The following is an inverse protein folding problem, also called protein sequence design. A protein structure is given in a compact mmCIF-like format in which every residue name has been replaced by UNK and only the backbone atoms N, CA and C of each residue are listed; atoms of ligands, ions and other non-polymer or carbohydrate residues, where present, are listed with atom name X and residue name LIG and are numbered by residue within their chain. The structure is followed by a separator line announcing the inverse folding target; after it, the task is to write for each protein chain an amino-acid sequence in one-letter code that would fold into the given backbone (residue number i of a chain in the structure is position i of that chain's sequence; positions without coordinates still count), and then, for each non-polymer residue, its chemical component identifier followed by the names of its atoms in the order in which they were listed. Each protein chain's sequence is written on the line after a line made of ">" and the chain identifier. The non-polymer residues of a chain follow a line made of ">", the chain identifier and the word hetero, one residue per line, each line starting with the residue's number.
data_IF_236397109352
#
_entry.id   IF_236397109352
#
_cell.length_a   1.000
_cell.length_b   1.000
_cell.length_c   1.000
_cell.angle_alpha   90.00
_cell.angle_beta   90.00
_cell.angle_gamma   90.00
#
_symmetry.space_group_name_H-M   'P 1'
#
loop_
_entity.id
_entity.type
_entity.pdbx_description
1 polymer ?
#
# COMPACT_ATOMS: atom_id res chain seq x y z
N UNK A 1 35.40 -7.09 13.81
CA UNK A 1 34.71 -5.46 13.77
C UNK A 1 33.71 -6.49 13.19
N UNK A 2 32.74 -6.87 13.96
CA UNK A 2 31.35 -6.92 13.43
C UNK A 2 30.39 -6.11 12.92
N UNK A 3 29.94 -5.40 12.18
CA UNK A 3 29.19 -4.68 12.01
C UNK A 3 27.55 -4.83 12.35
N UNK A 4 26.90 -4.82 12.65
CA UNK A 4 25.49 -5.21 13.11
C UNK A 4 24.90 -5.25 11.66
N UNK A 5 24.67 -6.27 11.24
CA UNK A 5 23.30 -6.73 10.22
C UNK A 5 21.86 -5.67 10.76
N UNK A 6 21.84 -5.53 11.88
CA UNK A 6 20.10 -5.66 12.01
C UNK A 6 19.73 -4.60 12.14
N UNK A 7 20.47 -3.32 11.86
CA UNK A 7 19.84 -1.96 11.55
C UNK A 7 19.59 -0.96 10.64
N UNK A 8 20.03 -2.02 9.10
CA UNK A 8 19.27 -1.34 8.35
C UNK A 8 18.25 -2.80 7.46
N UNK A 9 17.81 -3.46 8.08
CA UNK A 9 16.98 -5.28 7.70
C UNK A 9 15.11 -4.41 7.72
N UNK A 10 15.14 -3.69 8.71
CA UNK A 10 13.65 -3.59 9.16
C UNK A 10 12.87 -2.09 8.06
N UNK A 11 11.78 -3.29 7.26
CA UNK A 11 11.01 -2.28 6.66
C UNK A 11 10.59 -0.80 6.86
N UNK A 12 10.38 0.06 6.34
CA UNK A 12 10.36 1.39 6.85
C UNK A 12 8.55 1.60 7.12
N UNK A 13 7.94 0.80 6.05
CA UNK A 13 6.11 1.16 6.03
C UNK A 13 6.24 -0.49 7.59
N UNK A 14 5.34 -0.16 7.95
CA UNK A 14 4.92 -0.63 9.65
C UNK A 14 4.03 -1.75 8.86
N UNK A 15 3.28 -1.88 7.90
CA UNK A 15 2.75 -3.25 7.56
C UNK A 15 3.78 -3.93 7.36
N UNK A 16 4.74 -4.11 6.11
CA UNK A 16 5.83 -4.74 5.86
C UNK A 16 6.82 -5.30 6.86
N UNK A 17 7.01 -4.36 8.16
CA UNK A 17 7.56 -4.35 9.22
C UNK A 17 7.44 -5.35 10.51
N UNK A 18 5.82 -5.43 10.00
CA UNK A 18 5.15 -6.15 11.10
C UNK A 18 4.61 -7.69 11.14
N UNK A 19 5.25 -8.05 9.87
CA UNK A 19 5.33 -9.39 9.23
C UNK A 19 6.69 -10.31 10.21
N UNK A 20 6.54 -11.14 10.33
CA UNK A 20 7.27 -12.61 10.94
C UNK A 20 8.18 -12.35 9.05
N UNK A 21 9.54 -13.18 10.10
CA UNK A 21 10.55 -12.27 9.00
C UNK A 21 10.12 -13.66 7.75
N UNK A 22 9.68 -15.07 8.04
CA UNK A 22 9.34 -16.07 6.78
C UNK A 22 8.46 -15.68 5.66
N UNK A 23 7.83 -14.34 6.40
CA UNK A 23 6.73 -13.96 5.64
C UNK A 23 7.23 -12.86 5.38
N UNK A 24 7.74 -11.75 5.24
CA UNK A 24 8.80 -10.85 4.56
C UNK A 24 9.28 -11.36 3.90
N UNK A 25 10.71 -12.31 4.47
CA UNK A 25 11.35 -12.81 3.33
C UNK A 25 11.13 -13.20 1.65
N UNK A 26 9.63 -13.69 2.00
CA UNK A 26 8.57 -14.52 0.59
C UNK A 26 8.12 -13.30 0.04
N UNK A 27 8.03 -11.98 0.50
CA UNK A 27 8.23 -10.76 -0.38
C UNK A 27 9.19 -10.17 -0.96
N UNK A 28 10.37 -9.97 -0.18
CA UNK A 28 11.49 -9.69 -0.66
C UNK A 28 11.62 -9.79 -2.36
N UNK A 29 12.12 -11.06 -2.99
CA UNK A 29 12.19 -11.17 -4.24
C UNK A 29 11.19 -10.26 -4.85
N UNK A 30 9.87 -9.67 -4.60
CA UNK A 30 9.44 -9.21 -5.25
C UNK A 30 9.15 -7.64 -5.26
N UNK A 31 9.42 -7.10 -4.32
CA UNK A 31 9.57 -6.03 -3.65
C UNK A 31 10.78 -4.91 -4.46
N UNK A 32 10.33 -3.59 -4.85
CA UNK A 32 10.94 -2.82 -5.75
C UNK A 32 11.49 -1.64 -4.73
N UNK A 33 12.10 -1.16 -4.31
CA UNK A 33 12.43 0.41 -3.71
C UNK A 33 12.21 1.61 -5.43
N UNK A 34 11.04 2.00 -5.04
CA UNK A 34 10.38 3.47 -6.13
C UNK A 34 10.96 4.59 -5.52
N UNK A 35 10.96 5.90 -6.58
CA UNK A 35 11.13 7.10 -5.52
C UNK A 35 9.58 7.55 -6.85
N UNK A 36 8.82 8.32 -6.03
CA UNK A 36 7.37 8.34 -6.05
C UNK A 36 7.74 10.51 -5.82
N UNK A 37 7.31 10.84 -6.87
CA UNK A 37 7.48 12.20 -7.65
C UNK A 37 5.69 12.95 -6.98
N UNK A 38 5.82 14.06 -6.37
CA UNK A 38 4.90 14.81 -6.07
C UNK A 38 3.76 15.07 -7.38
N UNK A 39 2.30 15.01 -7.01
CA UNK A 39 1.12 14.96 -8.20
C UNK A 39 1.16 13.84 -9.04
N UNK A 40 2.39 12.50 -8.70
CA UNK A 40 2.65 11.51 -9.08
C UNK A 40 0.58 10.88 -9.33
N UNK A 41 0.27 10.35 -10.30
CA UNK A 41 -1.01 9.52 -10.16
C UNK A 41 -0.10 7.96 -9.89
N UNK A 42 -0.51 7.00 -9.18
CA UNK A 42 -0.27 5.75 -8.72
C UNK A 42 -1.08 4.96 -9.68
N UNK A 43 -2.50 5.16 -9.48
CA UNK A 43 -3.80 4.65 -9.51
C UNK A 43 -4.59 5.56 -10.30
N UNK A 44 -5.17 5.50 -11.75
CA UNK A 44 -6.49 6.27 -11.89
C UNK A 44 -7.91 5.50 -11.50
N UNK A 45 -8.82 6.12 -11.63
CA UNK A 45 -9.96 5.77 -11.64
C UNK A 45 -10.69 4.59 -12.65
N UNK A 46 -11.07 3.95 -12.26
CA UNK A 46 -11.65 2.73 -13.62
C UNK A 46 -10.38 2.04 -14.26
N UNK A 47 -9.29 1.89 -13.42
CA UNK A 47 -8.07 1.19 -14.23
C UNK A 47 -8.00 0.21 -13.73
N UNK A 48 -6.72 -0.79 -14.14
CA UNK A 48 -6.51 -2.12 -13.71
C UNK A 48 -5.29 -1.22 -12.62
N UNK A 49 -5.35 -1.98 -11.42
CA UNK A 49 -4.42 -2.24 -10.69
C UNK A 49 -2.90 -2.91 -11.11
N UNK A 50 -2.17 -2.31 -11.48
CA UNK A 50 -1.13 -3.86 -11.93
C UNK A 50 0.09 -3.80 -10.83
N UNK A 51 0.29 -2.45 -10.06
CA UNK A 51 1.13 -2.49 -9.03
C UNK A 51 0.35 -1.77 -7.31
N UNK A 52 1.34 -2.62 -6.49
CA UNK A 52 0.78 -1.68 -5.29
C UNK A 52 1.72 -1.20 -4.90
N UNK A 53 1.99 -0.04 -3.61
CA UNK A 53 2.85 0.46 -3.19
C UNK A 53 2.46 0.08 -1.47
N UNK A 54 4.11 0.28 -0.42
CA UNK A 54 3.93 0.37 0.57
C UNK A 54 4.93 2.05 1.05
N UNK A 55 4.48 2.87 1.20
CA UNK A 55 5.00 4.25 1.56
C UNK A 55 6.11 4.12 2.35
N UNK A 56 7.25 4.51 2.51
CA UNK A 56 8.15 4.37 3.24
C UNK A 56 8.10 5.74 4.19
N UNK A 57 8.28 7.05 3.35
CA UNK A 57 7.63 8.41 3.86
C UNK A 57 7.05 9.24 3.38
N UNK A 58 6.65 8.41 2.15
CA UNK A 58 5.72 9.57 1.44
C UNK A 58 4.49 9.31 1.85
N UNK A 59 3.41 10.40 0.97
CA UNK A 59 2.15 10.26 1.85
C UNK A 59 1.48 10.56 0.21
N UNK A 60 0.58 9.50 0.19
CA UNK A 60 -0.74 9.45 -1.24
C UNK A 60 -2.04 9.52 -0.48
N UNK A 61 -3.04 10.55 -1.47
CA UNK A 61 -4.47 10.84 -0.82
C UNK A 61 -4.93 10.28 -1.84
N UNK A 62 -6.05 9.26 -1.24
CA UNK A 62 -6.93 8.76 -2.43
C UNK A 62 -8.80 9.68 -2.81
N UNK A 63 -8.08 10.06 -3.95
CA UNK A 63 -9.78 10.89 -4.28
C UNK A 63 -10.68 10.07 -5.12
N UNK A 64 -12.14 10.45 -4.45
CA UNK A 64 -13.04 9.68 -5.24
C UNK A 64 -13.85 11.37 -5.83
N UNK A 65 -14.17 10.91 -7.57
CA UNK A 65 -14.82 11.69 -8.25
C UNK A 65 -16.38 11.33 -7.98
N UNK A 66 -16.72 12.35 -7.92
CA UNK A 66 -18.25 12.21 -7.18
C UNK A 66 -19.23 12.54 -8.91
N UNK A 67 -20.37 12.44 -8.99
CA UNK A 67 -21.42 12.22 -9.99
C UNK A 67 -21.35 13.64 -10.91
N UNK A 68 -21.23 14.30 -10.02
CA UNK A 68 -21.36 16.10 -10.32
C UNK A 68 -19.86 16.47 -10.96
N UNK A 69 -18.79 15.50 -10.75
CA UNK A 69 -17.34 16.09 -11.28
C UNK A 69 -16.38 16.67 -10.40
N UNK A 70 -17.13 16.82 -9.05
CA UNK A 70 -16.29 17.13 -7.93
C UNK A 70 -15.35 16.23 -7.47
N UNK A 71 -14.05 16.48 -6.72
CA UNK A 71 -13.20 15.31 -6.07
C UNK A 71 -13.29 15.50 -4.36
N UNK A 72 -13.35 14.43 -3.88
CA UNK A 72 -13.47 14.30 -2.55
C UNK A 72 -12.11 13.08 -2.41
N UNK A 73 -11.13 14.00 -1.22
CA UNK A 73 -10.39 13.47 -0.71
C UNK A 73 -10.92 12.14 0.21
N UNK A 74 -10.98 10.99 -0.06
CA UNK A 74 -11.32 9.65 1.04
C UNK A 74 -10.67 9.53 2.19
N UNK A 75 -9.81 10.07 1.51
CA UNK A 75 -8.54 9.70 2.68
C UNK A 75 -6.64 9.55 2.21
N UNK A 76 -6.00 9.01 3.40
CA UNK A 76 -4.85 9.43 2.98
C UNK A 76 -4.05 7.92 3.84
N UNK A 77 -3.09 7.72 2.65
CA UNK A 77 -2.07 6.78 2.87
C UNK A 77 -0.25 7.39 2.89
N UNK A 78 0.16 6.84 4.68
CA UNK A 78 1.02 6.97 4.44
C UNK A 78 2.20 5.66 4.85
N UNK A 79 3.04 5.66 5.60
CA UNK A 79 3.69 4.56 5.98
C UNK A 79 3.53 3.66 6.92
N UNK A 80 2.00 3.93 7.33
CA UNK A 80 1.08 2.77 8.53
C UNK A 80 0.21 1.57 7.02
N UNK A 81 0.11 2.12 5.57
CA UNK A 81 -0.11 1.52 5.05
C UNK A 81 -0.03 0.89 3.82
N UNK A 82 -0.65 0.94 2.42
CA UNK A 82 -0.58 0.47 1.93
C UNK A 82 -1.61 1.10 0.50
N UNK A 83 -1.54 1.35 -0.54
CA UNK A 83 -1.35 1.73 -1.94
C UNK A 83 -2.60 0.77 -2.76
N UNK A 84 -3.66 0.34 -3.31
CA UNK A 84 -4.17 -0.85 -4.08
C UNK A 84 -5.17 -1.95 -3.12
N UNK A 85 -5.77 -1.58 -2.34
CA UNK A 85 -6.35 -2.22 -1.48
C UNK A 85 -7.32 -3.11 -2.12
N UNK A 86 -8.23 -2.84 -3.31
CA UNK A 86 -8.91 -3.71 -4.24
C UNK A 86 -8.22 -4.89 -4.84
N UNK A 87 -7.13 -5.07 -5.06
CA UNK A 87 -6.29 -6.04 -5.20
C UNK A 87 -6.50 -7.53 -4.37
N UNK A 88 -6.59 -7.23 -2.98
CA UNK A 88 -6.79 -8.36 -2.00
C UNK A 88 -8.25 -8.41 -1.11
N UNK A 89 -8.78 -7.38 -1.70
CA UNK A 89 -10.48 -7.19 -2.01
C UNK A 89 -11.28 -8.29 -2.78
N UNK A 90 -10.71 -8.83 -4.11
CA UNK A 90 -11.19 -9.68 -5.32
C UNK A 90 -11.06 -9.18 -6.23
N UNK A 91 -11.30 -7.94 -6.51
CA UNK A 91 -10.83 -6.94 -7.17
C UNK A 91 -9.94 -6.34 -7.87
N UNK A 92 -9.33 -5.99 -9.25
CA UNK A 92 -8.42 -5.21 -9.59
C UNK A 92 -8.59 -3.73 -10.63
N UNK A 93 -9.62 -3.03 -10.32
CA UNK A 93 -10.33 -2.16 -10.61
C UNK A 93 -10.01 -0.82 -9.83
N UNK A 94 -9.62 0.09 -9.88
CA UNK A 94 -9.96 0.83 -8.37
C UNK A 94 -10.90 1.74 -9.18
N UNK A 95 -11.89 2.28 -8.06
CA UNK A 95 -12.74 3.38 -7.82
C UNK A 95 -12.35 4.74 -7.95
N UNK A 96 -11.24 4.79 -7.20
CA UNK A 96 -10.59 5.56 -6.62
C UNK A 96 -9.07 6.32 -7.51
N UNK A 97 -8.70 7.58 -7.50
CA UNK A 97 -7.71 8.17 -7.99
C UNK A 97 -6.49 8.08 -6.75
N UNK A 98 -4.88 7.55 -6.96
CA UNK A 98 -4.05 7.66 -6.18
C UNK A 98 -3.54 8.28 -6.37
N UNK A 99 -2.94 9.59 -5.32
CA UNK A 99 -1.71 10.73 -6.17
C UNK A 99 -1.52 11.36 -4.71
N UNK A 100 0.37 11.15 -4.92
CA UNK A 100 0.91 11.54 -4.09
C UNK A 100 1.09 12.65 -4.02
N UNK A 101 0.83 13.25 -2.63
CA UNK A 101 1.00 14.49 -1.86
C UNK A 101 2.14 15.15 -1.92
N UNK A 102 3.09 14.20 -0.87
CA UNK A 102 3.98 14.12 -0.28
C UNK A 102 4.74 13.11 -0.79
N UNK A 103 6.09 13.86 -1.04
CA UNK A 103 6.94 12.72 -2.42
C UNK A 103 7.83 11.85 -0.79
N UNK A 104 8.61 10.58 -1.81
CA UNK A 104 9.72 10.01 -1.21
C UNK A 104 9.75 8.61 -1.67
N UNK A 105 10.28 7.89 -0.91
CA UNK A 105 10.16 6.41 -1.46
C UNK A 105 9.11 5.44 -1.09
N UNK A 106 8.77 4.83 -1.80
CA UNK A 106 8.04 3.18 -1.53
C UNK A 106 8.59 1.63 -1.98
N UNK A 107 8.13 1.05 -1.32
CA UNK A 107 8.32 -0.54 -2.03
C UNK A 107 7.00 -0.70 -2.72
N UNK A 108 7.31 -0.81 -4.00
CA UNK A 108 6.13 -1.56 -5.00
C UNK A 108 6.23 -2.86 -5.30
N UNK A 109 5.21 -3.69 -5.54
CA UNK A 109 5.40 -4.92 -6.02
C UNK A 109 4.16 -5.10 -6.80
N UNK A 110 4.22 -6.27 -7.79
CA UNK A 110 2.85 -6.87 -8.55
C UNK A 110 1.52 -7.02 -7.96
N UNK A 111 0.57 -6.47 -8.46
CA UNK A 111 -0.58 -6.84 -7.91
C UNK A 111 -1.11 -8.36 -7.98
N UNK A 112 -0.82 -8.80 -9.32
CA UNK A 112 -0.80 -10.43 -8.83
C UNK A 112 -0.11 -11.05 -7.99
N UNK A 113 1.30 -10.79 -7.94
CA UNK A 113 1.87 -11.42 -6.70
C UNK A 113 1.58 -11.22 -5.61
N UNK A 114 0.95 -9.91 -5.33
CA UNK A 114 0.55 -9.55 -3.50
C UNK A 114 -0.99 -10.64 -3.33
N UNK A 115 -2.11 -10.37 -4.27
CA UNK A 115 -3.09 -11.72 -4.55
C UNK A 115 -2.51 -12.79 -4.10
N UNK A 116 -1.59 -13.66 -4.66
CA UNK A 116 -1.23 -14.48 -4.71
C UNK A 116 -0.58 -14.90 -3.19
N UNK A 117 0.35 -14.13 -2.73
CA UNK A 117 0.46 -14.23 -1.38
C UNK A 117 -0.13 -14.16 -0.06
N UNK A 118 -1.82 -13.10 -0.18
CA UNK A 118 -2.65 -12.68 0.25
C UNK A 118 -3.23 -13.96 0.62
N UNK A 119 -3.58 -14.54 -0.74
CA UNK A 119 -4.69 -15.52 -0.44
C UNK A 119 -3.47 -17.04 -0.15
N UNK A 120 -3.05 -16.88 0.27
CA UNK A 120 -1.87 -17.96 1.14
C UNK A 120 -2.31 -18.05 2.87
N UNK A 121 -2.70 -17.46 2.97
CA UNK A 121 -3.58 -16.88 4.24
C UNK A 121 -2.79 -17.15 5.56
N UNK A 122 -1.45 -16.61 5.46
CA UNK A 122 -0.48 -16.51 6.25
C UNK A 122 -0.52 -15.53 7.07
N UNK A 123 0.44 -14.92 7.96
CA UNK A 123 0.47 -13.50 8.69
C UNK A 123 0.20 -12.25 7.43
N UNK A 124 0.57 -12.16 6.18
CA UNK A 124 0.41 -11.05 5.45
C UNK A 124 -1.44 -10.85 5.38
N UNK A 125 -2.05 -12.01 5.15
CA UNK A 125 -3.19 -11.72 5.02
C UNK A 125 -3.78 -11.21 6.15
N UNK A 126 -3.82 -11.59 7.51
CA UNK A 126 -3.88 -11.26 8.98
C UNK A 126 -3.88 -9.48 8.89
N UNK A 127 -2.38 -9.24 8.40
CA UNK A 127 -1.93 -7.73 8.86
C UNK A 127 -2.80 -6.54 7.47
N UNK A 128 -2.97 -7.04 6.61
CA UNK A 128 -3.44 -6.32 5.58
C UNK A 128 -5.11 -6.13 6.06
N UNK A 129 -5.85 -7.01 6.27
CA UNK A 129 -7.32 -7.40 6.44
C UNK A 129 -7.50 -6.50 8.04
N UNK A 130 -6.64 -6.35 8.98
CA UNK A 130 -6.58 -5.50 9.90
C UNK A 130 -6.55 -4.16 9.86
N UNK A 131 -5.70 -3.85 8.50
CA UNK A 131 -5.36 -2.65 8.23
C UNK A 131 -6.48 -1.76 7.70
N UNK A 132 -7.12 -2.56 6.55
CA UNK A 132 -8.33 -1.98 6.08
C UNK A 132 -9.61 -2.21 7.20
N UNK A 133 -9.99 -3.61 8.25
CA UNK A 133 -10.68 -2.69 8.97
C UNK A 133 -10.57 -1.65 9.90
N UNK A 134 -8.86 -0.95 10.50
CA UNK A 134 -8.98 0.01 10.65
C UNK A 134 -9.20 0.99 9.65
N UNK A 135 -9.18 1.71 8.38
CA UNK A 135 -9.28 2.22 7.48
C UNK A 135 -10.54 2.62 7.89
N UNK A 136 -11.85 1.68 7.52
CA UNK A 136 -12.98 2.04 7.36
C UNK A 136 -13.67 2.67 8.99
N UNK A 137 -13.14 1.86 10.03
CA UNK A 137 -13.40 2.45 11.22
C UNK A 137 -13.34 4.33 11.53
N UNK A 138 -11.85 4.74 10.72
CA UNK A 138 -11.67 6.17 11.06
C UNK A 138 -12.37 7.02 10.00
N UNK A 139 -13.38 6.26 8.56
CA UNK A 139 -14.47 7.30 7.83
C UNK A 139 -15.56 7.47 8.67
N UNK A 140 -15.55 6.35 9.59
CA UNK A 140 -16.77 7.30 10.63
C UNK A 140 -16.87 8.30 11.79
N UNK A 141 -15.98 8.87 11.51
CA UNK A 141 -15.94 10.10 12.60
C UNK A 141 -16.13 11.37 11.66
N UNK A 142 -16.47 10.96 10.40
CA UNK A 142 -16.73 12.43 9.35
C UNK A 142 -18.23 12.82 9.96
#
# INVERSE_FOLDING_TARGET
>A
MSLNKNALDQPANHLLATLPASDYERLVPHLKLVLLSSRQILHEAGERIAQVYFPNKAVVSIITTMEDGSTVEAGLVSNEGMVGIPVILGDNITTTTALVQIPDSAMQMDADILRSEFNRGTALQSVLLRYVQGMYTKESEF
#
